data_IF_497358677319
#
_entry.id   IF_497358677319
#
_cell.length_a   1.000
_cell.length_b   1.000
_cell.length_c   1.000
_cell.angle_alpha   90.00
_cell.angle_beta   90.00
_cell.angle_gamma   90.00
#
_symmetry.space_group_name_H-M   'P 1'
#
loop_
_entity.id
_entity.type
_entity.pdbx_description
1 polymer ?
#
# COMPACT_ATOMS: atom_id res chain seq x y z
N UNK A 1 -7.15 4.69 14.64
CA UNK A 1 -6.56 5.12 15.16
C UNK A 1 -5.75 3.62 15.54
N UNK A 2 -4.76 3.38 16.00
CA UNK A 2 -4.14 2.27 16.58
C UNK A 2 -4.18 2.22 18.14
N UNK A 3 -4.59 0.97 18.57
CA UNK A 3 -4.98 0.51 20.06
C UNK A 3 -3.70 0.39 21.11
N UNK A 4 -2.39 0.18 20.49
CA UNK A 4 -1.09 -0.28 21.06
C UNK A 4 -0.19 1.22 21.15
N UNK A 5 -0.21 1.74 22.29
CA UNK A 5 0.15 3.04 22.66
C UNK A 5 2.11 3.35 22.05
N UNK A 6 2.65 2.52 21.67
CA UNK A 6 4.00 2.11 21.15
C UNK A 6 3.48 2.76 19.86
N UNK A 7 2.40 2.41 19.14
CA UNK A 7 2.50 2.43 17.67
C UNK A 7 2.07 4.01 17.31
N UNK A 8 1.29 4.70 18.48
CA UNK A 8 0.89 5.69 18.63
C UNK A 8 2.01 6.49 18.41
N UNK A 9 3.22 6.32 19.17
CA UNK A 9 4.45 7.67 19.74
C UNK A 9 5.24 7.27 18.63
N UNK A 10 5.34 6.10 17.92
CA UNK A 10 5.82 5.99 16.64
C UNK A 10 5.38 6.62 15.31
N UNK A 11 3.81 6.72 15.50
CA UNK A 11 3.15 7.29 14.29
C UNK A 11 3.26 9.06 14.64
N UNK A 12 3.12 9.77 15.19
CA UNK A 12 3.76 11.03 15.71
C UNK A 12 5.16 11.03 16.03
N UNK A 13 5.73 10.65 16.22
CA UNK A 13 7.43 11.23 16.00
C UNK A 13 7.77 10.79 14.20
N UNK A 14 7.05 9.49 13.81
CA UNK A 14 7.94 9.40 12.56
C UNK A 14 7.02 9.58 11.24
N UNK A 15 5.78 9.33 11.13
CA UNK A 15 5.17 9.70 10.35
C UNK A 15 4.20 10.94 10.24
N UNK A 16 3.47 11.34 11.28
CA UNK A 16 2.63 12.47 11.23
C UNK A 16 3.96 13.46 10.94
N UNK A 17 4.68 13.89 11.31
CA UNK A 17 5.61 15.00 11.15
C UNK A 17 5.73 15.08 9.20
N UNK A 18 5.47 14.00 8.63
CA UNK A 18 5.87 14.37 6.98
C UNK A 18 5.01 13.58 6.09
N UNK A 19 3.72 13.37 6.90
CA UNK A 19 2.14 13.33 6.34
C UNK A 19 2.31 13.67 4.99
N UNK A 20 2.47 15.30 4.90
CA UNK A 20 2.38 15.89 3.63
C UNK A 20 3.60 15.37 2.21
N UNK A 21 4.23 14.42 2.66
CA UNK A 21 5.37 14.16 1.81
C UNK A 21 4.72 12.85 0.67
N UNK A 22 3.60 12.18 1.82
CA UNK A 22 2.87 10.72 1.26
C UNK A 22 2.58 10.81 -0.37
N UNK A 23 2.36 10.46 -1.22
CA UNK A 23 1.75 9.88 -2.09
C UNK A 23 0.70 10.11 -2.35
N UNK A 24 -0.02 10.81 -3.00
CA UNK A 24 -1.23 10.58 -3.51
C UNK A 24 -1.85 9.57 -3.80
N UNK A 25 -1.15 8.88 -4.92
CA UNK A 25 -1.26 7.42 -5.19
C UNK A 25 -0.34 6.70 -5.63
N UNK A 26 -0.32 5.54 -6.16
CA UNK A 26 0.80 4.75 -6.72
C UNK A 26 1.44 4.97 -7.22
N UNK A 27 0.97 5.81 -8.74
CA UNK A 27 2.25 6.01 -9.58
C UNK A 27 3.07 7.27 -9.02
N UNK A 28 2.40 7.97 -8.42
CA UNK A 28 3.32 9.50 -7.86
C UNK A 28 4.46 8.60 -6.67
N UNK A 29 3.83 7.40 -5.80
CA UNK A 29 4.81 6.44 -5.06
C UNK A 29 6.02 5.81 -5.99
N UNK A 30 5.68 5.55 -6.98
CA UNK A 30 6.44 4.62 -7.79
C UNK A 30 7.53 5.30 -8.15
N UNK A 31 6.81 6.43 -9.03
CA UNK A 31 7.87 7.42 -9.54
C UNK A 31 9.12 8.13 -7.90
N UNK A 32 8.53 8.10 -7.66
CA UNK A 32 9.46 8.81 -5.66
C UNK A 32 10.36 7.80 -5.88
N UNK A 33 9.82 6.70 -5.77
CA UNK A 33 11.37 5.95 -5.29
C UNK A 33 12.51 5.89 -6.64
N UNK A 34 12.17 6.25 -7.67
CA UNK A 34 13.09 6.39 -8.86
C UNK A 34 13.97 8.17 -8.63
N UNK A 35 13.08 9.20 -7.87
CA UNK A 35 14.07 10.34 -8.14
C UNK A 35 14.94 10.38 -6.71
N UNK A 36 14.32 10.48 -5.42
CA UNK A 36 14.51 10.58 -4.45
C UNK A 36 15.58 9.32 -3.54
N UNK A 37 16.84 9.52 -3.15
CA UNK A 37 17.09 8.94 -2.45
C UNK A 37 16.90 8.19 -0.97
N UNK A 38 17.08 7.09 -0.95
CA UNK A 38 16.84 6.45 0.25
C UNK A 38 14.90 6.83 0.80
N UNK A 39 14.70 6.45 -0.29
CA UNK A 39 13.05 6.61 -0.22
C UNK A 39 12.49 4.89 -0.44
N UNK A 40 11.39 4.34 0.56
CA UNK A 40 11.04 3.28 0.73
C UNK A 40 9.59 3.63 0.70
N UNK A 41 9.02 3.10 -0.36
CA UNK A 41 6.76 3.34 -0.70
C UNK A 41 6.56 1.80 -0.79
N UNK A 42 5.65 1.66 0.05
CA UNK A 42 4.65 0.55 0.63
C UNK A 42 3.61 0.15 -0.70
N UNK A 43 3.26 -0.75 -1.24
CA UNK A 43 2.43 -1.02 -2.17
C UNK A 43 1.63 -2.37 -2.21
N UNK A 44 0.86 -2.63 -2.93
CA UNK A 44 0.01 -4.01 -3.04
C UNK A 44 0.87 -4.17 -4.48
N UNK A 45 0.99 -5.55 -4.48
CA UNK A 45 1.58 -6.26 -5.24
C UNK A 45 0.71 -5.89 -6.45
N UNK A 46 -0.53 -6.15 -6.72
CA UNK A 46 -1.63 -5.30 -7.77
C UNK A 46 -1.10 -4.23 -8.43
N UNK A 47 -1.13 -3.12 -7.17
CA UNK A 47 -0.53 -2.03 -7.49
C UNK A 47 0.98 -1.64 -8.17
N UNK A 48 1.40 -2.09 -8.01
CA UNK A 48 3.24 -2.18 -8.35
C UNK A 48 2.76 -3.13 -10.12
N UNK A 49 2.35 -4.18 -10.57
CA UNK A 49 2.11 -5.15 -11.54
C UNK A 49 1.55 -4.17 -12.38
N UNK A 50 0.55 -3.31 -12.46
CA UNK A 50 -0.29 -2.56 -13.20
C UNK A 50 0.44 -1.42 -13.46
N UNK A 51 1.50 -1.12 -12.84
CA UNK A 51 2.33 0.47 -13.13
C UNK A 51 3.88 0.10 -13.48
N UNK A 52 4.23 -1.47 -13.32
CA UNK A 52 5.55 -1.68 -13.79
C UNK A 52 6.58 -1.66 -14.75
N UNK A 53 5.58 -1.58 -15.97
CA UNK A 53 6.29 -1.23 -16.93
C UNK A 53 6.21 0.26 -17.74
N UNK A 54 5.55 0.79 -16.53
CA UNK A 54 5.93 2.69 -17.28
C UNK A 54 7.68 3.04 -16.15
N UNK A 55 7.31 1.79 -15.21
CA UNK A 55 8.69 2.73 -14.00
C UNK A 55 10.38 2.65 -15.51
N UNK A 56 11.07 3.40 -15.08
CA UNK A 56 12.48 3.76 -15.96
C UNK A 56 13.44 3.39 -15.07
N UNK A 57 13.07 2.86 -13.51
CA UNK A 57 14.50 2.40 -12.62
C UNK A 57 14.15 1.36 -12.31
N UNK A 58 15.47 0.57 -11.33
CA UNK A 58 15.37 -0.69 -10.98
C UNK A 58 14.74 -0.58 -9.66
N UNK A 59 13.69 -1.30 -9.24
CA UNK A 59 13.13 -1.68 -7.60
C UNK A 59 13.71 -2.86 -7.13
N UNK A 60 14.25 -2.66 -6.42
CA UNK A 60 14.74 -3.64 -4.43
C UNK A 60 13.53 -3.98 -4.42
N UNK A 61 12.91 -5.30 -3.87
CA UNK A 61 12.24 -5.26 -3.02
C UNK A 61 12.78 -5.72 -1.84
N UNK A 62 12.18 -4.83 -0.22
CA UNK A 62 12.15 -5.27 0.40
C UNK A 62 12.32 -6.67 1.33
N UNK A 63 12.87 -7.66 1.28
CA UNK A 63 12.79 -8.72 1.97
C UNK A 63 11.78 -8.91 3.58
N UNK A 64 11.20 -9.97 3.37
CA UNK A 64 9.87 -9.71 4.92
C UNK A 64 9.28 -8.46 5.22
N UNK A 65 9.11 -7.54 4.52
CA UNK A 65 8.36 -6.18 4.49
C UNK A 65 7.43 -6.05 4.27
N UNK A 66 6.68 -7.40 3.82
CA UNK A 66 5.10 -7.38 3.66
C UNK A 66 3.80 -7.77 4.83
N UNK A 67 2.98 -7.40 4.00
CA UNK A 67 1.66 -8.69 4.99
C UNK A 67 1.00 -8.68 4.33
N UNK A 68 0.59 -10.18 4.35
CA UNK A 68 -0.36 -11.01 4.09
C UNK A 68 -1.93 -10.26 3.70
N UNK A 69 -2.08 -9.84 2.71
CA UNK A 69 -3.83 -9.38 2.19
C UNK A 69 -4.61 -9.92 1.32
N UNK A 70 -5.77 -9.92 1.51
CA UNK A 70 -6.85 -11.29 0.91
C UNK A 70 -7.64 -9.90 -0.38
N UNK A 71 -8.17 -10.02 -2.02
CA UNK A 71 -8.73 -9.64 -2.46
C UNK A 71 -10.03 -10.50 -1.89
N UNK A 72 -10.89 -9.24 -1.79
CA UNK A 72 -12.66 -10.07 -1.98
C UNK A 72 -13.50 -9.47 -2.53
N UNK A 73 -14.45 -10.03 -2.58
CA UNK A 73 -15.71 -9.08 -3.28
C UNK A 73 -16.76 -8.47 -2.05
N UNK A 74 -17.04 -7.72 -2.24
CA UNK A 74 -17.79 -6.89 -1.56
C UNK A 74 -18.90 -6.48 -2.13
N UNK A 75 -20.58 -7.30 -1.42
CA UNK A 75 -22.17 -6.80 -2.00
C UNK A 75 -22.60 -6.60 -0.75
N UNK A 76 -23.75 -6.09 -1.57
CA UNK A 76 -24.84 -5.89 -0.56
C UNK A 76 -25.31 -6.84 -0.10
N UNK A 77 -25.64 -6.58 1.35
CA UNK A 77 -26.39 -7.97 1.90
C UNK A 77 -27.58 -7.82 1.72
N UNK A 78 -27.76 -9.25 2.02
CA UNK A 78 -28.78 -10.32 1.62
C UNK A 78 -28.72 -9.99 -0.32
N UNK A 79 -28.13 -9.59 -0.95
CA UNK A 79 -27.77 -10.18 -2.69
C UNK A 79 -28.19 -11.14 -3.40
N UNK A 80 -28.97 -11.27 -3.74
CA UNK A 80 -29.37 -12.91 -4.56
C UNK A 80 -28.11 -13.55 -5.65
N UNK A 81 -27.02 -12.82 -5.81
CA UNK A 81 -25.83 -13.39 -6.29
C UNK A 81 -25.23 -14.07 -5.47
N UNK A 82 -25.20 -14.37 -3.73
CA UNK A 82 -24.22 -14.51 -3.14
C UNK A 82 -23.75 -16.36 -3.36
N UNK A 83 -24.81 -16.84 -3.72
CA UNK A 83 -24.52 -17.93 -3.60
C UNK A 83 -24.10 -18.47 -4.93
N UNK A 84 -23.67 -17.13 -5.84
CA UNK A 84 -22.93 -18.00 -7.37
C UNK A 84 -21.68 -17.42 -6.63
N UNK A 85 -21.02 -16.45 -6.05
CA UNK A 85 -19.73 -15.90 -5.37
C UNK A 85 -18.89 -16.90 -4.18
N UNK A 86 -20.26 -17.11 -3.33
CA UNK A 86 -19.72 -17.86 -2.22
C UNK A 86 -19.92 -19.56 -2.54
N UNK A 87 -19.59 -20.35 -2.74
CA UNK A 87 -19.80 -21.78 -3.04
C UNK A 87 -19.03 -22.14 -1.86
#
# INVERSE_FOLDING_TARGET
ESKVELLKIIYRKKIYPFRHLLPTNVNEGLEKICQENNYAFMVSMYGLIEQISFIHCSIAYVPQAFFPGSIAIAMVKESHYKGIFNK
#
